data_IF_453773311231
#
_entry.id   IF_453773311231
#
_cell.length_a   1.000
_cell.length_b   1.000
_cell.length_c   1.000
_cell.angle_alpha   90.00
_cell.angle_beta   90.00
_cell.angle_gamma   90.00
#
_symmetry.space_group_name_H-M   'P 1'
#
loop_
_entity.id
_entity.type
_entity.pdbx_description
1 polymer ?
#
# COMPACT_ATOMS: atom_id res chain seq x y z
N UNK A 1 26.95 -3.55 -9.19
CA UNK A 1 26.02 -3.75 -9.59
C UNK A 1 25.07 -4.80 -9.96
N UNK A 2 24.06 -5.21 -9.84
CA UNK A 2 23.72 -6.24 -10.09
C UNK A 2 22.48 -6.12 -11.13
N UNK A 3 22.68 -6.79 -12.54
CA UNK A 3 22.09 -6.30 -13.63
C UNK A 3 20.17 -7.23 -13.42
N UNK A 4 19.42 -5.90 -13.85
CA UNK A 4 18.36 -5.97 -13.62
C UNK A 4 17.82 -6.45 -14.51
N UNK A 5 17.32 -8.11 -13.53
CA UNK A 5 16.52 -9.31 -14.27
C UNK A 5 15.21 -8.93 -14.45
N UNK A 6 14.80 -9.96 -15.87
CA UNK A 6 13.63 -9.71 -16.37
C UNK A 6 12.60 -10.77 -15.84
N UNK A 7 11.56 -10.34 -15.14
CA UNK A 7 10.67 -11.75 -14.25
C UNK A 7 8.91 -11.45 -15.35
N UNK A 8 8.44 -12.45 -15.32
CA UNK A 8 7.46 -12.56 -16.21
C UNK A 8 5.80 -12.67 -15.26
N UNK A 9 4.92 -12.02 -15.47
CA UNK A 9 3.72 -11.67 -14.36
C UNK A 9 2.45 -12.03 -15.55
N UNK A 10 1.59 -12.51 -15.01
CA UNK A 10 0.12 -12.83 -15.33
C UNK A 10 -1.02 -12.31 -15.00
N UNK A 11 -1.72 -11.43 -15.25
CA UNK A 11 -2.68 -10.35 -15.53
C UNK A 11 -3.41 -10.75 -15.91
N UNK A 12 -5.08 -11.16 -15.59
CA UNK A 12 -6.29 -11.34 -16.50
C UNK A 12 -5.81 -12.19 -17.62
N UNK A 13 -5.13 -12.89 -17.50
CA UNK A 13 -4.75 -14.08 -18.80
C UNK A 13 -3.43 -13.21 -19.63
N UNK A 14 -3.14 -12.37 -19.47
CA UNK A 14 -1.89 -11.85 -20.10
C UNK A 14 -1.16 -11.98 -19.70
N UNK A 15 0.06 -12.19 -20.21
CA UNK A 15 1.64 -12.36 -19.78
C UNK A 15 2.37 -10.86 -20.14
N UNK A 16 3.07 -10.44 -19.14
CA UNK A 16 3.87 -9.09 -19.22
C UNK A 16 4.91 -9.57 -18.35
N UNK A 17 6.15 -8.83 -18.86
CA UNK A 17 7.44 -8.76 -18.79
C UNK A 17 8.16 -7.63 -18.34
N UNK A 18 8.35 -7.70 -17.15
CA UNK A 18 9.22 -6.01 -16.51
C UNK A 18 10.47 -6.54 -15.91
N UNK A 19 11.12 -5.36 -15.85
CA UNK A 19 12.54 -5.27 -15.46
C UNK A 19 12.48 -5.34 -13.90
N UNK A 20 13.21 -6.06 -13.52
CA UNK A 20 12.69 -6.18 -11.68
C UNK A 20 14.52 -6.29 -10.92
N UNK A 21 14.59 -5.52 -10.27
CA UNK A 21 15.98 -5.92 -9.09
C UNK A 21 15.80 -7.04 -8.18
N UNK A 22 16.86 -7.79 -7.97
CA UNK A 22 16.49 -9.45 -7.47
C UNK A 22 15.90 -9.47 -5.99
N UNK A 23 16.08 -8.48 -4.86
CA UNK A 23 15.61 -7.81 -4.23
C UNK A 23 14.22 -7.52 -4.35
N UNK A 24 13.56 -7.01 -4.98
CA UNK A 24 12.23 -6.51 -5.53
C UNK A 24 11.40 -7.52 -6.45
N UNK A 25 11.77 -8.81 -6.30
CA UNK A 25 11.09 -9.59 -7.43
C UNK A 25 10.02 -10.09 -6.37
N UNK A 26 9.96 -10.50 -5.07
CA UNK A 26 8.52 -11.20 -4.41
C UNK A 26 7.83 -9.68 -4.34
N UNK A 27 7.85 -8.44 -4.30
CA UNK A 27 6.93 -7.66 -3.75
C UNK A 27 6.41 -6.91 -5.01
N UNK A 28 7.22 -7.40 -6.53
CA UNK A 28 6.57 -7.42 -7.70
C UNK A 28 5.86 -8.18 -7.95
N UNK A 29 5.44 -9.14 -7.37
CA UNK A 29 4.69 -10.73 -7.91
C UNK A 29 3.72 -10.33 -7.19
N UNK A 30 3.50 -10.28 -5.63
CA UNK A 30 2.76 -9.37 -5.16
C UNK A 30 1.91 -8.62 -5.56
N UNK A 31 2.21 -7.19 -5.73
CA UNK A 31 2.03 -6.77 -6.79
C UNK A 31 0.82 -6.50 -7.85
N UNK A 32 1.65 -8.03 -8.36
CA UNK A 32 0.93 -8.40 -10.10
C UNK A 32 -0.24 -9.40 -9.14
N UNK A 33 -0.33 -9.97 -8.14
CA UNK A 33 -1.40 -10.88 -7.92
C UNK A 33 -2.29 -9.89 -7.20
N UNK A 34 -2.19 -8.97 -6.53
CA UNK A 34 -3.27 -8.07 -6.20
C UNK A 34 -3.89 -7.50 -7.44
N UNK A 35 -3.16 -6.89 -7.93
CA UNK A 35 -3.97 -5.94 -9.48
C UNK A 35 -5.09 -7.10 -10.02
N UNK A 36 -4.20 -8.02 -10.65
CA UNK A 36 -5.19 -9.30 -11.26
C UNK A 36 -6.43 -9.91 -10.28
N UNK A 37 -6.14 -9.59 -9.06
CA UNK A 37 -7.54 -9.67 -8.21
C UNK A 37 -8.55 -8.56 -8.19
N UNK A 38 -7.88 -7.31 -8.27
CA UNK A 38 -8.88 -6.27 -8.26
C UNK A 38 -9.35 -6.23 -10.13
N UNK A 39 -8.67 -6.70 -10.81
CA UNK A 39 -9.00 -6.60 -12.47
C UNK A 39 -10.27 -8.11 -12.63
N UNK A 40 -10.12 -8.95 -11.86
CA UNK A 40 -11.05 -10.06 -11.82
C UNK A 40 -12.62 -9.42 -11.06
N UNK A 41 -12.05 -8.86 -9.68
CA UNK A 41 -13.15 -8.70 -9.03
C UNK A 41 -14.10 -8.10 -9.91
N UNK A 42 -13.64 -6.76 -10.66
CA UNK A 42 -14.40 -5.78 -11.64
C UNK A 42 -14.84 -6.41 -12.85
N UNK A 43 -13.75 -7.32 -13.09
CA UNK A 43 -14.72 -8.20 -14.49
C UNK A 43 -15.67 -8.84 -13.86
N UNK A 44 -15.80 -9.43 -13.08
CA UNK A 44 -17.08 -10.77 -12.13
C UNK A 44 -18.39 -9.59 -12.21
N UNK A 45 -18.28 -8.49 -11.76
CA UNK A 45 -18.70 -7.95 -11.55
C UNK A 45 -20.36 -7.33 -12.39
N UNK A 46 -19.64 -7.32 -13.86
CA UNK A 46 -20.35 -7.39 -15.56
C UNK A 46 -20.63 -5.97 -16.00
N UNK A 47 -20.09 -4.80 -14.73
CA UNK A 47 -20.54 -3.57 -14.80
C UNK A 47 -19.90 -2.99 -15.33
N UNK A 48 -18.39 -3.45 -15.96
CA UNK A 48 -17.50 -2.86 -16.92
C UNK A 48 -16.91 -4.04 -18.08
N UNK A 49 -17.00 -2.95 -19.46
CA UNK A 49 -16.65 -3.99 -20.39
C UNK A 49 -15.48 -3.35 -20.93
N UNK A 50 -14.76 -4.66 -21.61
CA UNK A 50 -13.30 -4.15 -22.19
C UNK A 50 -12.28 -4.55 -21.35
N UNK A 51 -10.92 -5.01 -21.26
CA UNK A 51 -9.70 -5.03 -20.37
C UNK A 51 -8.74 -3.73 -20.42
N UNK A 52 -9.11 -3.04 -20.94
CA UNK A 52 -8.31 -1.56 -21.04
C UNK A 52 -9.15 -0.56 -19.66
N UNK A 53 -10.67 -1.09 -20.20
CA UNK A 53 -11.44 0.13 -19.51
C UNK A 53 -11.36 -0.58 -17.53
N UNK A 54 -11.05 -2.51 -17.11
CA UNK A 54 -10.92 -2.93 -16.12
C UNK A 54 -9.63 -2.38 -15.70
N UNK A 55 -8.46 -2.52 -16.40
CA UNK A 55 -6.98 -1.97 -16.00
C UNK A 55 -7.33 -0.53 -15.41
N UNK A 56 -7.97 0.57 -15.97
CA UNK A 56 -7.87 1.57 -15.76
C UNK A 56 -8.51 2.02 -14.49
N UNK A 57 -10.22 1.46 -13.99
CA UNK A 57 -10.54 1.12 -13.22
C UNK A 57 -10.01 0.30 -11.83
N UNK A 58 -9.24 -0.73 -11.91
CA UNK A 58 -8.24 -1.48 -10.96
C UNK A 58 -7.18 -0.08 -10.76
N UNK A 59 -6.33 0.17 -11.88
CA UNK A 59 -5.40 1.12 -11.49
C UNK A 59 -6.01 2.16 -10.63
N UNK A 60 -6.97 2.95 -10.97
CA UNK A 60 -7.64 3.98 -10.01
C UNK A 60 -8.08 4.21 -8.72
N UNK A 61 -8.70 2.39 -8.64
CA UNK A 61 -9.12 1.84 -6.69
C UNK A 61 -8.02 1.73 -6.34
N UNK A 62 -6.92 1.23 -6.74
CA UNK A 62 -5.68 0.69 -5.70
C UNK A 62 -5.02 2.19 -5.53
N UNK A 63 -4.85 3.36 -6.66
CA UNK A 63 -4.65 4.33 -6.22
C UNK A 63 -4.98 5.20 -5.60
N UNK A 64 -6.50 5.27 -4.84
CA UNK A 64 -7.89 5.62 -4.18
C UNK A 64 -7.06 4.93 -2.52
N UNK A 65 -7.21 3.49 -2.74
CA UNK A 65 -6.83 2.53 -1.39
C UNK A 65 -5.42 2.80 -0.98
N UNK A 66 -4.53 3.41 -1.52
CA UNK A 66 -2.66 3.76 -1.67
C UNK A 66 -3.19 5.25 -0.62
N UNK A 67 -3.48 6.41 -1.63
CA UNK A 67 -3.92 7.88 -0.21
C UNK A 67 -4.88 7.71 0.63
N UNK A 68 -6.18 6.73 0.96
CA UNK A 68 -6.94 6.55 1.49
C UNK A 68 -5.93 5.77 3.24
N UNK A 69 -5.21 4.91 2.60
CA UNK A 69 -4.18 3.93 3.67
C UNK A 69 -3.07 5.13 4.13
N UNK A 70 -2.56 6.20 3.32
CA UNK A 70 -1.54 6.65 3.60
C UNK A 70 -2.15 7.99 4.75
N UNK A 71 -3.33 8.64 4.39
CA UNK A 71 -4.30 10.01 5.42
C UNK A 71 -4.22 8.95 6.32
N UNK A 72 -4.74 8.10 6.38
CA UNK A 72 -4.93 6.91 8.00
C UNK A 72 -3.45 6.68 9.08
N UNK A 73 -2.43 6.41 7.87
CA UNK A 73 -1.12 6.27 8.90
C UNK A 73 -1.03 7.80 8.97
N UNK A 74 -1.13 8.88 8.59
CA UNK A 74 -0.87 10.22 8.84
C UNK A 74 -1.77 10.96 10.76
N UNK A 75 -2.90 10.32 10.48
CA UNK A 75 -3.76 10.54 11.29
C UNK A 75 -3.20 9.77 12.56
N UNK A 76 -3.01 8.40 12.73
CA UNK A 76 -2.45 7.46 13.34
C UNK A 76 -1.47 7.55 14.14
N UNK A 77 -0.36 8.34 13.08
CA UNK A 77 1.07 9.23 13.73
C UNK A 77 0.76 10.26 14.46
N UNK A 78 -0.21 11.31 14.25
CA UNK A 78 -0.15 12.60 15.09
C UNK A 78 -1.41 11.92 16.12
N UNK A 79 -2.06 11.18 16.13
CA UNK A 79 -2.58 10.90 17.25
C UNK A 79 -1.36 10.10 18.79
N UNK A 80 -0.96 9.43 18.06
CA UNK A 80 0.46 8.53 18.61
C UNK A 80 1.30 9.60 19.65
N UNK A 81 1.62 10.71 18.31
CA UNK A 81 2.96 12.07 18.93
C UNK A 81 1.79 12.67 19.75
N UNK A 82 0.68 12.52 20.15
CA UNK A 82 -0.34 13.28 21.21
C UNK A 82 -0.30 12.76 22.18
N UNK A 83 -0.31 11.03 22.14
CA UNK A 83 -0.44 10.29 23.52
C UNK A 83 0.84 10.17 24.34
N UNK A 84 2.16 10.75 23.47
CA UNK A 84 3.44 10.57 23.74
C UNK A 84 3.59 12.14 24.24
N UNK A 85 3.29 13.04 24.02
CA UNK A 85 3.59 14.41 24.65
C UNK A 85 2.64 14.35 26.06
N UNK A 86 1.36 13.52 26.43
CA UNK A 86 0.75 13.51 27.28
C UNK A 86 1.48 12.64 28.37
N UNK A 87 2.03 11.59 28.14
CA UNK A 87 2.83 10.70 28.66
C UNK A 87 3.85 11.36 29.36
N UNK A 88 5.11 11.86 28.88
CA UNK A 88 5.81 12.82 29.07
C UNK A 88 5.34 14.18 30.29
N UNK A 89 4.45 14.55 29.79
CA UNK A 89 3.99 15.70 30.82
C UNK A 89 3.71 14.92 32.01
N UNK A 90 2.67 13.84 32.01
CA UNK A 90 2.71 12.94 33.72
C UNK A 90 3.40 12.80 34.33
N UNK A 91 4.74 12.34 33.47
CA UNK A 91 6.01 12.36 33.55
C UNK A 91 6.76 13.06 34.62
N UNK A 92 7.13 14.43 33.89
CA UNK A 92 7.31 15.58 34.35
C UNK A 92 6.38 16.00 35.59
N UNK A 93 5.06 16.22 35.65
CA UNK A 93 4.36 16.62 36.75
C UNK A 93 4.82 15.90 37.93
N UNK A 94 4.99 14.71 37.87
CA UNK A 94 5.49 13.12 39.13
C UNK A 94 6.63 13.37 39.36
N UNK A 95 7.66 13.89 38.45
CA UNK A 95 8.88 13.92 38.78
C UNK A 95 9.08 15.22 39.79
N UNK A 96 8.33 16.54 39.32
CA UNK A 96 8.19 17.51 40.06
C UNK A 96 7.84 17.36 41.65
N UNK A 97 6.63 16.59 41.91
CA UNK A 97 6.31 16.21 42.80
C UNK A 97 6.84 15.72 43.91
N UNK A 98 8.19 15.11 43.76
CA UNK A 98 8.76 13.95 44.40
C UNK A 98 10.25 15.02 44.68
N UNK A 99 10.66 15.77 43.51
CA UNK A 99 11.77 16.97 44.24
C UNK A 99 11.15 17.71 44.70
N UNK A 100 9.93 18.30 45.52
CA UNK A 100 9.66 18.95 46.34
C UNK A 100 8.98 18.38 47.95
#
# INVERSE_FOLDING_TARGET
MELPSTISVTILDKEYRVSCPPDEQEALLMAARYLNEKMRDIRSSGKVIGIERIAVMAALNLSYELMQNRSKAEVEKADTQTHIDQLLGKLDQALSNVES
#
